data_IF_949752990111
#
_entry.id   IF_949752990111
#
_cell.length_a   1.000
_cell.length_b   1.000
_cell.length_c   1.000
_cell.angle_alpha   90.00
_cell.angle_beta   90.00
_cell.angle_gamma   90.00
#
_symmetry.space_group_name_H-M   'P 1'
#
loop_
_entity.id
_entity.type
_entity.pdbx_description
1 polymer ?
#
# COMPACT_ATOMS: atom_id res chain seq x y z
N UNK A 1 10.79 -55.55 -34.39
CA UNK A 1 10.08 -54.45 -34.49
C UNK A 1 8.41 -54.82 -34.51
N UNK A 2 7.80 -54.37 -32.90
CA UNK A 2 6.50 -53.99 -32.68
C UNK A 2 6.38 -53.71 -31.29
N UNK A 3 6.11 -52.21 -31.72
CA UNK A 3 5.49 -51.05 -30.21
C UNK A 3 3.85 -51.55 -30.14
N UNK A 4 3.96 -51.76 -28.46
CA UNK A 4 2.44 -51.28 -27.86
C UNK A 4 2.97 -51.55 -26.54
N UNK A 5 2.90 -50.26 -26.27
CA UNK A 5 2.85 -50.00 -24.58
C UNK A 5 1.40 -49.52 -24.46
N UNK A 6 0.63 -50.15 -22.83
CA UNK A 6 -0.27 -49.37 -22.52
C UNK A 6 0.48 -49.01 -21.34
N UNK A 7 0.55 -47.85 -21.24
CA UNK A 7 0.62 -46.96 -19.74
C UNK A 7 -0.31 -47.28 -18.93
N UNK A 8 -0.44 -48.31 -17.88
CA UNK A 8 -1.14 -48.27 -17.05
C UNK A 8 -0.99 -47.59 -15.15
N UNK A 9 -0.63 -46.64 -15.42
CA UNK A 9 -0.59 -45.77 -14.45
C UNK A 9 -1.94 -45.60 -13.64
N UNK A 10 -2.16 -46.89 -13.41
CA UNK A 10 -3.57 -46.72 -12.42
C UNK A 10 -3.40 -46.09 -10.90
N UNK A 11 -3.41 -44.90 -10.98
CA UNK A 11 -3.71 -43.72 -9.69
C UNK A 11 -4.64 -44.21 -8.71
N UNK A 12 -4.52 -45.52 -8.01
CA UNK A 12 -5.41 -45.23 -6.72
C UNK A 12 -4.65 -44.81 -5.19
N UNK A 13 -4.69 -43.76 -5.76
CA UNK A 13 -4.94 -43.00 -4.66
C UNK A 13 -5.86 -41.70 -4.14
N UNK A 14 -6.65 -42.61 -3.19
CA UNK A 14 -7.78 -42.76 -2.63
C UNK A 14 -7.75 -41.19 -2.16
N UNK A 15 -7.18 -39.85 -2.37
CA UNK A 15 -6.70 -38.76 -1.72
C UNK A 15 -8.19 -38.42 -1.14
N UNK A 16 -8.85 -38.84 -0.54
CA UNK A 16 -9.58 -38.20 0.41
C UNK A 16 -8.87 -37.13 1.44
N UNK A 17 -8.80 -35.69 0.92
CA UNK A 17 -8.64 -34.57 1.04
C UNK A 17 -9.98 -34.29 1.94
N UNK A 18 -10.09 -34.26 2.72
CA UNK A 18 -11.06 -33.69 3.82
C UNK A 18 -10.64 -31.69 3.47
N UNK A 19 -11.24 -31.57 2.26
CA UNK A 19 -11.53 -30.38 2.35
C UNK A 19 -11.46 -29.38 3.53
N UNK A 20 -10.36 -29.03 3.85
CA UNK A 20 -10.02 -27.86 5.56
C UNK A 20 -11.07 -26.73 5.38
N UNK A 21 -12.38 -26.67 5.51
CA UNK A 21 -13.06 -25.83 5.72
C UNK A 21 -12.85 -24.40 6.19
N UNK A 22 -11.33 -24.82 6.82
CA UNK A 22 -10.34 -23.70 7.80
C UNK A 22 -9.44 -22.94 7.25
N UNK A 23 -9.98 -23.45 5.68
CA UNK A 23 -9.22 -21.77 4.80
C UNK A 23 -9.77 -20.53 5.32
N UNK A 24 -9.11 -20.30 6.15
CA UNK A 24 -8.82 -18.19 6.60
C UNK A 24 -8.90 -17.72 5.35
N UNK A 25 -10.13 -16.93 5.09
CA UNK A 25 -10.37 -16.50 4.06
C UNK A 25 -9.66 -15.06 4.25
N UNK A 26 -8.44 -14.76 2.40
CA UNK A 26 -7.42 -14.13 2.90
C UNK A 26 -8.79 -12.49 3.07
N UNK A 27 -7.96 -11.66 3.75
CA UNK A 27 -8.11 -10.61 3.83
C UNK A 27 -8.31 -9.71 3.16
N UNK A 28 -9.67 -9.21 2.46
CA UNK A 28 -10.09 -8.19 1.40
C UNK A 28 -9.85 -6.67 1.87
N UNK A 29 -8.95 -6.21 1.70
CA UNK A 29 -8.34 -4.40 2.00
C UNK A 29 -9.26 -3.61 1.20
N UNK A 30 -10.24 -2.71 1.35
CA UNK A 30 -11.11 -1.90 0.98
C UNK A 30 -10.08 -0.80 1.17
N UNK A 31 -9.61 0.15 -0.55
CA UNK A 31 -8.94 0.89 -0.61
C UNK A 31 -9.71 2.10 -1.09
N UNK A 32 -9.22 3.19 -0.80
CA UNK A 32 -9.77 4.58 -1.22
C UNK A 32 -9.02 5.57 -1.85
N UNK A 33 -9.33 6.05 -3.23
CA UNK A 33 -8.13 7.18 -3.53
C UNK A 33 -7.76 8.03 -2.71
N UNK A 34 -6.90 9.24 -2.60
CA UNK A 34 -6.85 10.24 -2.05
C UNK A 34 -6.80 11.15 -3.00
N UNK A 35 -8.02 11.94 -3.36
CA UNK A 35 -8.53 13.05 -4.56
C UNK A 35 -8.02 14.32 -4.64
N UNK A 36 -8.07 14.91 -3.46
CA UNK A 36 -7.69 16.41 -2.93
C UNK A 36 -6.25 16.71 -3.58
N UNK A 37 -5.64 17.64 -3.17
CA UNK A 37 -4.19 17.61 -3.06
C UNK A 37 -2.90 17.39 -3.53
N UNK A 38 -2.90 15.83 -3.09
CA UNK A 38 -1.83 14.87 -3.48
C UNK A 38 -1.44 14.75 -4.88
N UNK A 39 -2.23 14.38 -5.79
CA UNK A 39 -1.74 14.92 -7.08
C UNK A 39 -1.41 15.70 -7.81
N UNK A 40 -1.28 16.98 -7.14
CA UNK A 40 -0.94 17.88 -7.47
C UNK A 40 0.55 18.16 -6.54
N UNK A 41 0.88 17.98 -5.44
CA UNK A 41 1.73 18.30 -5.27
C UNK A 41 2.39 16.79 -5.54
N UNK A 42 2.48 15.45 -5.27
CA UNK A 42 3.00 14.50 -5.80
C UNK A 42 3.65 14.80 -7.67
N UNK A 43 3.12 15.65 -8.30
CA UNK A 43 3.58 16.07 -9.53
C UNK A 43 4.72 16.37 -10.01
N UNK A 44 5.62 16.98 -8.61
CA UNK A 44 6.98 18.07 -8.85
C UNK A 44 7.52 17.10 -8.05
N UNK A 45 7.41 16.82 -6.98
CA UNK A 45 8.04 15.48 -6.05
C UNK A 45 7.20 14.24 -5.55
N UNK A 46 8.32 13.40 -5.21
CA UNK A 46 7.79 12.08 -4.56
C UNK A 46 7.50 11.93 -3.49
N UNK A 47 6.79 11.66 -2.58
CA UNK A 47 6.44 10.99 -1.28
C UNK A 47 7.57 9.93 -0.92
N UNK A 48 7.88 10.37 0.21
CA UNK A 48 9.63 9.44 0.51
C UNK A 48 8.50 8.59 1.91
N UNK A 49 7.73 9.50 3.05
CA UNK A 49 7.46 8.82 4.15
C UNK A 49 6.05 9.50 4.09
N UNK A 50 5.07 8.50 5.23
CA UNK A 50 3.77 8.50 5.56
C UNK A 50 3.79 8.27 7.01
N UNK A 51 2.69 9.31 8.17
CA UNK A 51 2.26 9.00 9.05
C UNK A 51 0.67 9.04 9.02
N UNK A 52 0.13 8.22 10.32
CA UNK A 52 -1.10 8.41 10.10
C UNK A 52 -1.56 8.67 11.65
N UNK A 53 -2.36 9.95 11.65
CA UNK A 53 -3.00 9.84 13.16
C UNK A 53 -4.45 9.78 12.65
N UNK A 54 -5.82 9.94 14.37
CA UNK A 54 -6.74 9.73 14.01
C UNK A 54 -8.01 10.16 12.76
N UNK A 55 -7.64 11.59 12.60
CA UNK A 55 -7.83 12.47 11.43
C UNK A 55 -7.25 13.07 10.74
N UNK A 56 -6.15 13.37 10.60
CA UNK A 56 -4.89 13.48 9.42
C UNK A 56 -3.89 12.39 9.04
N UNK A 57 -3.14 12.89 7.65
CA UNK A 57 -1.90 12.05 7.46
C UNK A 57 -1.41 13.31 7.19
N UNK A 58 0.65 12.54 7.74
CA UNK A 58 1.45 13.63 7.60
C UNK A 58 2.27 12.81 6.90
N UNK A 59 2.75 13.60 5.04
CA UNK A 59 3.54 12.71 4.40
C UNK A 59 4.59 13.29 3.89
N UNK A 60 5.85 13.08 4.27
CA UNK A 60 7.23 13.70 3.34
C UNK A 60 7.25 13.20 2.37
N UNK A 61 8.11 14.46 1.71
CA UNK A 61 8.38 14.03 0.30
C UNK A 61 10.06 14.16 0.31
N UNK A 62 10.24 14.29 -0.74
CA UNK A 62 12.00 13.53 -1.24
C UNK A 62 12.95 14.85 -0.97
N UNK A 63 12.21 16.01 -1.43
CA UNK A 63 12.70 17.69 -0.98
C UNK A 63 12.97 18.30 0.79
N UNK A 64 12.41 17.25 1.63
CA UNK A 64 12.40 17.14 3.12
C UNK A 64 11.06 18.17 3.10
N UNK A 65 10.18 18.58 2.65
CA UNK A 65 8.84 19.18 3.03
C UNK A 65 7.54 17.83 3.60
N UNK A 66 7.09 18.37 4.57
CA UNK A 66 5.59 17.36 5.12
C UNK A 66 4.45 18.15 5.05
N UNK A 67 3.81 17.46 4.38
CA UNK A 67 2.32 18.22 3.98
C UNK A 67 1.45 17.39 4.88
N UNK A 68 0.90 17.99 5.52
CA UNK A 68 -0.20 17.88 6.68
C UNK A 68 -1.91 17.87 6.05
N UNK A 69 -2.48 16.11 5.58
CA UNK A 69 -3.31 16.35 5.03
C UNK A 69 -4.64 15.57 5.54
N UNK A 70 -5.82 16.42 5.02
CA UNK A 70 -7.12 14.73 5.72
C UNK A 70 -7.10 13.89 5.18
N UNK A 71 -8.55 12.93 5.36
CA UNK A 71 -8.35 11.60 4.40
C UNK A 71 -9.15 12.37 3.43
N UNK A 72 -9.62 13.13 3.00
CA UNK A 72 -10.08 13.85 1.33
C UNK A 72 -8.20 13.53 0.58
N UNK A 73 -7.76 14.03 0.93
CA UNK A 73 -6.25 14.37 0.87
C UNK A 73 -6.27 15.88 0.67
N UNK A 74 -6.97 16.33 1.28
CA UNK A 74 -7.00 18.03 1.30
C UNK A 74 -6.35 18.14 2.30
N UNK A 75 -4.80 19.64 1.43
CA UNK A 75 -3.76 19.86 2.52
C UNK A 75 -4.36 21.31 3.25
N UNK A 76 -4.28 20.66 4.74
CA UNK A 76 -4.39 21.72 5.89
C UNK A 76 -3.18 22.55 5.97
N UNK A 77 -2.13 22.17 6.12
CA UNK A 77 -1.02 22.56 6.41
C UNK A 77 0.33 22.25 6.06
N UNK A 78 1.41 23.07 5.43
CA UNK A 78 2.71 22.37 4.98
C UNK A 78 3.69 23.16 5.56
N UNK A 79 5.14 22.23 5.70
CA UNK A 79 5.61 22.47 6.77
C UNK A 79 7.09 22.06 6.10
N UNK A 80 8.36 23.41 6.16
CA UNK A 80 9.47 22.97 5.43
C UNK A 80 10.11 22.28 6.80
N UNK A 81 11.24 21.24 6.58
CA UNK A 81 12.49 20.74 7.36
C UNK A 81 13.63 21.20 7.17
N UNK A 82 13.41 22.38 7.51
CA UNK A 82 15.63 22.97 7.51
C UNK A 82 16.03 22.10 7.81
N UNK A 83 17.09 21.66 7.30
CA UNK A 83 18.34 20.84 7.55
C UNK A 83 19.32 21.61 8.84
N UNK A 84 18.97 22.86 9.11
CA UNK A 84 20.25 23.17 9.64
C UNK A 84 19.51 23.57 11.33
N UNK A 85 18.72 22.90 11.67
CA UNK A 85 17.96 23.02 13.00
C UNK A 85 16.84 23.09 12.93
N UNK A 86 15.78 22.03 13.76
CA UNK A 86 14.37 22.07 13.16
C UNK A 86 13.93 23.53 13.97
N UNK A 87 13.45 24.78 12.78
CA UNK A 87 12.19 25.29 12.80
C UNK A 87 11.17 25.16 12.02
N UNK A 88 10.19 25.26 12.68
CA UNK A 88 9.42 24.72 12.04
C UNK A 88 8.91 25.61 11.12
N UNK A 89 8.49 26.36 10.38
CA UNK A 89 7.77 27.45 9.44
C UNK A 89 6.98 27.44 9.10
N UNK A 90 5.86 27.55 9.68
CA UNK A 90 4.79 27.60 9.07
C UNK A 90 4.18 29.04 8.36
N UNK A 91 4.74 28.92 7.34
CA UNK A 91 4.04 30.16 6.07
C UNK A 91 2.92 30.47 5.82
N UNK A 92 2.85 31.49 6.12
CA UNK A 92 1.35 32.52 5.81
C UNK A 92 0.86 32.82 4.56
#
# INVERSE_FOLDING_TARGET
MASDDPLDNGIDGDDERKEDDDAEEEPRLKYQRLVGSVPSLLSNDAAASIAVAERMIALGTHDGTVHILDFQGNQHQHLWVCPRGAQVAIGG
#
